data_IF_035363018877
#
_entry.id   IF_035363018877
#
_cell.length_a   1.000
_cell.length_b   1.000
_cell.length_c   1.000
_cell.angle_alpha   90.00
_cell.angle_beta   90.00
_cell.angle_gamma   90.00
#
_symmetry.space_group_name_H-M   'P 1'
#
loop_
_entity.id
_entity.type
_entity.pdbx_description
1 polymer ?
#
# COMPACT_ATOMS: atom_id res chain seq x y z
N UNK A 1 -2.62 16.15 17.41
CA UNK A 1 -3.66 16.06 16.01
C UNK A 1 -4.25 14.62 15.62
N UNK A 2 -5.31 14.16 15.02
CA UNK A 2 -6.21 13.20 14.62
C UNK A 2 -6.23 12.95 13.40
N UNK A 3 -5.82 11.91 12.80
CA UNK A 3 -5.52 11.16 11.62
C UNK A 3 -6.94 10.37 11.23
N UNK A 4 -7.39 10.13 9.71
CA UNK A 4 -8.06 9.14 9.36
C UNK A 4 -7.79 8.02 9.52
N UNK A 5 -8.39 7.16 9.17
CA UNK A 5 -8.30 5.46 9.76
C UNK A 5 -7.24 5.41 8.62
N UNK A 6 -7.35 6.04 7.02
CA UNK A 6 -6.38 5.55 6.86
C UNK A 6 -4.89 5.54 6.78
N UNK A 7 -4.66 7.17 6.92
CA UNK A 7 -3.42 7.66 7.28
C UNK A 7 -2.98 7.04 9.03
N UNK A 8 -3.78 7.28 9.96
CA UNK A 8 -3.53 6.28 11.02
C UNK A 8 -3.09 4.66 11.15
N UNK A 9 -3.64 3.83 9.92
CA UNK A 9 -3.02 2.89 9.60
C UNK A 9 -1.67 2.71 8.96
N UNK A 10 -0.95 3.71 8.66
CA UNK A 10 -0.02 4.11 7.84
C UNK A 10 1.04 4.73 8.97
N UNK A 11 0.45 5.63 9.31
CA UNK A 11 1.76 5.31 10.61
C UNK A 11 1.86 4.45 11.77
N UNK A 12 0.97 4.17 12.22
CA UNK A 12 1.45 2.42 12.51
C UNK A 12 1.59 2.01 12.37
N UNK A 13 2.44 1.28 10.98
CA UNK A 13 3.14 1.07 10.47
C UNK A 13 4.66 1.22 10.65
N UNK A 14 4.91 2.12 10.71
CA UNK A 14 6.36 2.78 10.87
C UNK A 14 6.87 2.44 12.68
N UNK A 15 8.14 1.53 12.09
CA UNK A 15 8.80 1.69 12.58
C UNK A 15 9.42 2.62 13.81
N UNK A 16 9.11 2.90 15.23
CA UNK A 16 9.25 4.02 16.04
C UNK A 16 11.05 4.24 15.64
N UNK A 17 11.36 5.68 16.14
CA UNK A 17 12.67 5.83 15.78
C UNK A 17 13.02 6.46 14.36
N UNK A 18 13.94 7.39 14.31
CA UNK A 18 14.81 7.34 13.09
C UNK A 18 14.49 8.79 12.62
N UNK A 19 14.46 8.84 11.23
CA UNK A 19 14.13 10.02 10.34
C UNK A 19 13.25 9.47 9.10
N UNK A 20 12.23 10.08 8.53
CA UNK A 20 11.29 9.85 7.30
C UNK A 20 11.33 10.49 6.61
N UNK A 21 10.82 10.14 5.20
CA UNK A 21 10.76 11.03 3.85
C UNK A 21 9.34 10.16 3.39
N UNK A 22 8.25 11.50 3.34
CA UNK A 22 6.88 11.31 3.12
C UNK A 22 6.89 11.43 1.78
N UNK A 23 6.43 11.11 0.76
CA UNK A 23 6.36 11.31 -0.52
C UNK A 23 4.87 11.49 -1.20
N UNK A 24 4.92 12.48 -1.35
CA UNK A 24 3.69 12.69 -2.08
C UNK A 24 2.79 13.60 -0.53
N UNK A 25 3.12 14.04 -0.07
CA UNK A 25 2.89 14.69 1.11
C UNK A 25 1.88 15.83 0.88
N UNK A 26 0.72 15.34 1.15
CA UNK A 26 -0.35 17.01 0.51
C UNK A 26 -0.39 17.72 1.61
N UNK A 27 -0.58 17.21 3.15
CA UNK A 27 -1.20 18.32 4.18
C UNK A 27 0.20 18.32 5.08
N UNK A 28 1.31 17.31 5.04
CA UNK A 28 2.05 16.72 6.01
C UNK A 28 1.26 16.55 6.83
N UNK A 29 0.67 15.76 7.24
CA UNK A 29 -0.37 14.92 8.32
C UNK A 29 0.27 13.96 8.72
N UNK A 30 1.10 12.99 8.62
CA UNK A 30 1.08 11.65 8.29
C UNK A 30 2.79 11.99 9.29
N UNK A 31 3.52 13.27 8.64
CA UNK A 31 4.85 13.10 9.29
C UNK A 31 4.59 14.30 10.43
N UNK A 32 3.70 15.04 10.64
CA UNK A 32 3.65 15.89 11.80
C UNK A 32 3.44 15.04 13.01
N UNK A 33 2.00 14.05 12.69
CA UNK A 33 2.35 12.88 13.47
C UNK A 33 2.95 11.83 14.29
N UNK A 34 3.82 11.40 13.64
CA UNK A 34 4.39 10.79 13.68
C UNK A 34 5.91 11.53 14.49
N UNK A 35 6.17 12.87 14.10
CA UNK A 35 7.10 13.77 14.83
C UNK A 35 6.56 14.21 16.77
N UNK A 36 4.82 15.13 16.44
CA UNK A 36 4.29 15.06 17.40
C UNK A 36 4.21 13.63 18.87
N UNK A 37 3.85 12.39 18.25
CA UNK A 37 4.39 11.35 19.10
C UNK A 37 5.32 10.82 19.31
N UNK A 38 6.48 11.30 19.01
CA UNK A 38 7.94 10.87 19.19
C UNK A 38 8.59 9.30 18.18
N UNK A 39 7.51 9.30 17.32
CA UNK A 39 7.58 8.19 16.41
C UNK A 39 8.91 8.10 15.41
N UNK A 40 9.07 9.72 15.21
CA UNK A 40 10.17 9.85 14.10
C UNK A 40 10.97 10.87 15.15
N UNK A 41 12.15 11.29 14.54
CA UNK A 41 13.26 12.13 14.95
C UNK A 41 12.81 13.47 14.37
N UNK A 42 12.86 13.27 13.13
CA UNK A 42 13.21 14.35 11.83
C UNK A 42 11.88 13.46 10.65
N UNK A 43 11.64 14.24 10.17
CA UNK A 43 10.58 14.06 8.68
C UNK A 43 11.15 15.09 7.14
N UNK A 44 11.26 14.82 6.60
CA UNK A 44 11.23 15.41 5.47
C UNK A 44 9.65 15.01 4.45
N UNK A 45 9.04 16.37 4.55
CA UNK A 45 7.46 16.43 3.54
C UNK A 45 7.79 16.44 2.35
N UNK A 46 7.61 15.65 1.64
CA UNK A 46 7.90 15.88 0.02
C UNK A 46 6.85 15.95 -1.12
N UNK A 47 6.63 16.48 -2.07
CA UNK A 47 5.35 16.75 -2.93
C UNK A 47 6.40 17.19 -4.43
N UNK A 48 5.76 16.99 -5.81
CA UNK A 48 6.11 17.58 -6.75
C UNK A 48 5.77 18.82 -6.91
N UNK A 49 4.45 19.28 -6.71
CA UNK A 49 3.35 20.57 -6.44
C UNK A 49 4.09 21.41 -5.74
N UNK A 50 3.80 22.26 -5.86
CA UNK A 50 4.51 23.66 -4.63
C UNK A 50 3.20 23.99 -4.43
N UNK A 51 1.53 23.37 -4.71
CA UNK A 51 0.72 24.17 -3.79
C UNK A 51 0.57 23.22 -2.60
N UNK A 52 0.31 21.74 -2.51
CA UNK A 52 0.19 20.72 -1.63
C UNK A 52 1.22 20.89 -0.66
N UNK A 53 3.01 20.99 -1.42
CA UNK A 53 4.22 21.05 -0.32
C UNK A 53 3.89 22.97 0.30
N UNK A 54 3.23 23.71 0.16
CA UNK A 54 2.95 24.78 0.96
C UNK A 54 2.31 24.60 1.92
N UNK A 55 0.69 24.13 1.30
CA UNK A 55 0.07 23.47 2.78
C UNK A 55 1.15 23.10 3.68
N UNK A 56 1.28 21.98 3.44
CA UNK A 56 2.22 20.85 4.24
C UNK A 56 2.77 22.51 5.15
N UNK A 57 3.60 22.74 4.63
CA UNK A 57 4.79 23.56 5.56
C UNK A 57 3.61 25.27 6.43
N UNK A 58 2.70 25.70 5.91
CA UNK A 58 1.67 25.91 6.68
C UNK A 58 1.05 25.04 7.89
N UNK A 59 1.03 24.20 7.83
CA UNK A 59 0.87 23.19 9.35
C UNK A 59 1.82 22.59 9.90
N UNK A 60 2.89 22.19 9.12
CA UNK A 60 4.15 22.55 10.10
C UNK A 60 4.47 23.06 11.33
N UNK A 61 4.42 24.32 10.68
CA UNK A 61 4.63 25.79 11.35
C UNK A 61 3.24 25.77 12.53
N UNK A 62 1.93 25.36 12.17
CA UNK A 62 0.80 25.33 13.22
C UNK A 62 1.20 24.46 14.13
N UNK A 63 1.39 23.31 14.02
CA UNK A 63 1.20 22.23 14.76
C UNK A 63 3.10 22.54 15.78
N UNK A 64 3.54 23.52 15.33
CA UNK A 64 5.12 23.47 16.21
C UNK A 64 6.60 22.66 15.85
N UNK A 65 5.93 22.63 14.74
CA UNK A 65 7.32 20.78 14.02
C UNK A 65 8.24 21.48 13.19
N UNK A 66 8.47 22.90 13.05
CA UNK A 66 9.34 23.43 12.00
C UNK A 66 10.73 23.12 12.32
N UNK A 67 11.09 23.27 13.17
CA UNK A 67 12.63 22.53 13.89
C UNK A 67 13.01 20.47 13.62
N UNK A 68 11.76 20.37 13.14
CA UNK A 68 11.74 18.96 12.91
C UNK A 68 11.14 18.27 11.70
N UNK A 69 10.86 18.52 11.09
CA UNK A 69 10.33 18.83 9.81
C UNK A 69 10.83 19.86 8.48
N UNK A 70 11.64 19.32 7.51
CA UNK A 70 11.47 19.78 6.31
C UNK A 70 10.72 19.63 5.41
N UNK A 71 10.59 20.70 4.29
CA UNK A 71 10.07 20.27 2.97
C UNK A 71 10.36 20.89 2.05
N UNK A 72 10.34 19.51 0.76
CA UNK A 72 11.21 19.21 -0.02
C UNK A 72 10.60 19.64 -1.19
N UNK A 73 10.29 20.21 -2.37
CA UNK A 73 10.02 20.26 -3.90
C UNK A 73 10.98 19.11 -4.38
N UNK A 74 10.19 17.95 -4.69
CA UNK A 74 10.88 16.36 -5.57
C UNK A 74 9.70 15.99 -6.51
N UNK A 75 10.26 15.31 -7.22
CA UNK A 75 9.58 14.23 -8.22
C UNK A 75 9.99 12.80 -7.80
N UNK A 76 8.94 12.33 -6.69
CA UNK A 76 9.25 10.65 -5.88
C UNK A 76 10.55 11.24 -4.91
N UNK A 77 11.58 10.17 -5.44
CA UNK A 77 12.34 10.24 -4.62
C UNK A 77 13.99 11.33 -4.59
N UNK A 78 13.66 11.87 -6.29
CA UNK A 78 14.86 12.48 -6.61
C UNK A 78 15.45 13.17 -6.14
N UNK A 79 15.19 13.82 -4.88
CA UNK A 79 15.87 15.42 -4.17
C UNK A 79 16.32 14.32 -2.98
N UNK A 80 15.47 13.20 -2.16
CA UNK A 80 16.01 12.56 -1.58
C UNK A 80 17.41 11.84 -1.51
N UNK A 81 18.58 12.41 -0.50
CA UNK A 81 19.84 11.85 -0.68
C UNK A 81 19.98 10.47 0.04
N UNK A 82 21.31 9.16 -0.23
CA UNK A 82 21.21 8.46 0.34
C UNK A 82 21.35 8.67 1.99
N UNK A 83 20.90 8.11 2.74
CA UNK A 83 21.39 8.10 4.62
C UNK A 83 20.50 9.76 5.16
N UNK A 84 19.32 10.13 4.37
CA UNK A 84 18.42 10.95 5.07
C UNK A 84 17.43 10.79 5.34
N UNK A 85 16.91 9.55 5.19
CA UNK A 85 15.64 8.85 5.84
C UNK A 85 15.92 7.19 6.34
N UNK A 86 15.74 6.38 7.52
CA UNK A 86 15.37 5.73 7.42
C UNK A 86 13.98 4.78 6.85
N UNK A 87 13.45 5.17 6.96
CA UNK A 87 11.92 4.94 6.58
C UNK A 87 11.59 5.94 5.88
N UNK A 88 11.01 5.33 4.40
CA UNK A 88 10.05 5.79 2.92
C UNK A 88 8.49 5.35 3.36
N UNK A 89 7.66 6.53 3.31
CA UNK A 89 6.41 6.52 3.13
C UNK A 89 5.60 7.16 1.74
N UNK A 90 5.15 5.83 0.89
CA UNK A 90 4.51 6.27 -0.26
C UNK A 90 2.76 6.16 0.37
N UNK A 91 1.67 6.94 0.58
CA UNK A 91 0.78 7.01 0.44
C UNK A 91 -0.56 7.82 -0.47
N UNK A 92 -1.45 7.42 -0.81
CA UNK A 92 -2.31 7.96 -0.96
C UNK A 92 -2.43 8.24 -2.50
N UNK A 93 -1.08 6.94 -3.35
CA UNK A 93 -0.87 7.32 -4.63
C UNK A 93 -1.43 6.20 -5.84
N UNK A 94 -1.22 6.41 -7.00
CA UNK A 94 -2.00 5.07 -7.68
C UNK A 94 -0.57 4.25 -7.78
N UNK A 95 -0.93 2.85 -7.80
CA UNK A 95 0.23 2.07 -7.99
C UNK A 95 1.25 1.61 -8.81
N UNK A 96 0.65 2.40 -10.53
CA UNK A 96 1.68 2.14 -11.25
C UNK A 96 2.67 3.11 -11.13
N UNK A 97 2.03 4.57 -10.28
CA UNK A 97 2.95 5.85 -9.95
C UNK A 97 4.08 5.49 -8.44
N UNK A 98 3.40 4.79 -7.54
CA UNK A 98 3.96 4.26 -6.87
C UNK A 98 5.12 3.19 -7.06
N UNK A 99 5.01 3.01 -8.30
CA UNK A 99 5.93 1.79 -8.98
C UNK A 99 6.83 1.79 -9.30
N UNK A 100 7.10 3.77 -10.46
CA UNK A 100 7.43 4.27 -11.25
C UNK A 100 8.52 5.47 -10.14
N UNK A 101 8.24 5.58 -8.84
CA UNK A 101 8.81 6.54 -7.86
C UNK A 101 9.96 5.43 -7.26
N UNK A 102 9.04 4.28 -6.95
CA UNK A 102 10.39 3.13 -6.22
C UNK A 102 11.38 2.38 -7.31
N UNK A 103 11.47 3.07 -8.54
CA UNK A 103 12.32 2.24 -9.65
C UNK A 103 12.68 3.40 -9.79
N UNK A 104 12.80 4.53 -9.93
CA UNK A 104 13.37 5.66 -9.88
C UNK A 104 14.27 6.28 -8.93
N UNK A 105 13.81 5.57 -7.11
CA UNK A 105 14.17 5.68 -6.61
C UNK A 105 15.33 4.71 -5.86
N UNK A 106 15.64 3.17 -6.65
CA UNK A 106 16.28 1.87 -5.97
C UNK A 106 17.81 2.91 -5.43
N UNK A 107 18.58 3.34 -5.83
CA UNK A 107 19.68 3.73 -5.38
C UNK A 107 19.39 4.84 -4.05
N UNK A 108 18.62 5.11 -3.86
CA UNK A 108 18.51 5.65 -2.51
C UNK A 108 18.10 5.26 -1.46
N UNK A 109 16.84 3.99 -2.10
CA UNK A 109 16.18 2.92 -1.11
C UNK A 109 17.20 2.19 -0.70
N UNK A 110 18.62 1.65 -1.09
CA UNK A 110 19.23 0.73 -0.81
C UNK A 110 19.92 1.28 0.40
N UNK A 111 19.70 2.46 0.68
CA UNK A 111 19.92 2.89 2.07
C UNK A 111 18.85 3.28 3.03
N UNK A 112 17.70 3.12 2.52
CA UNK A 112 16.37 3.00 3.51
C UNK A 112 15.66 1.91 4.48
N UNK A 113 16.11 1.75 5.44
CA UNK A 113 15.29 0.60 6.26
C UNK A 113 14.36 0.11 6.01
N UNK A 114 13.00 0.31 5.35
CA UNK A 114 12.17 0.07 5.18
C UNK A 114 10.85 1.07 4.59
N UNK A 115 9.92 0.69 3.67
CA UNK A 115 9.41 1.62 3.30
C UNK A 115 7.52 1.00 3.71
N UNK A 116 7.31 2.08 3.60
CA UNK A 116 5.15 1.85 4.27
C UNK A 116 4.81 2.31 2.97
N UNK A 117 4.08 1.37 2.26
CA UNK A 117 3.32 1.83 0.44
C UNK A 117 1.65 1.92 1.11
N UNK A 118 1.05 2.89 0.60
CA UNK A 118 -0.62 2.48 0.73
C UNK A 118 -0.74 3.02 -1.02
N UNK A 119 -0.79 1.84 -1.38
CA UNK A 119 -0.81 2.19 -3.06
C UNK A 119 -2.32 2.10 -3.66
N UNK A 120 -3.17 2.95 -3.89
CA UNK A 120 -4.78 3.42 -4.69
C UNK A 120 -5.47 2.34 -5.06
N UNK A 121 -4.44 1.28 -5.99
CA UNK A 121 -4.90 0.82 -7.16
C UNK A 121 -3.38 -0.18 -7.40
N UNK A 122 -3.77 -0.85 -8.22
CA UNK A 122 -2.67 -2.13 -8.90
C UNK A 122 -1.87 -2.50 -7.96
N UNK A 123 -2.51 -3.14 -6.97
CA UNK A 123 -1.63 -3.74 -5.45
C UNK A 123 -1.01 -4.90 -6.35
N UNK A 124 -1.47 -5.49 -7.21
CA UNK A 124 -0.84 -6.94 -7.70
C UNK A 124 0.58 -6.59 -8.49
N UNK A 125 0.65 -5.89 -9.32
CA UNK A 125 1.63 -5.24 -9.95
C UNK A 125 2.82 -4.35 -8.71
N UNK A 126 2.34 -3.72 -7.53
CA UNK A 126 2.81 -3.42 -7.05
C UNK A 126 4.10 -4.44 -6.21
N UNK A 127 3.24 -5.54 -5.45
CA UNK A 127 3.36 -6.72 -4.85
C UNK A 127 4.44 -7.19 -6.35
N UNK A 128 4.63 -7.42 -6.98
CA UNK A 128 4.91 -7.79 -8.24
C UNK A 128 6.70 -7.70 -8.27
N UNK A 129 6.28 -5.43 -9.01
CA UNK A 129 7.48 -4.47 -8.61
C UNK A 129 8.18 -5.61 -7.42
N UNK A 130 7.94 -5.44 -5.57
CA UNK A 130 8.72 -5.75 -5.04
C UNK A 130 9.79 -6.76 -5.12
N UNK A 131 8.81 -7.68 -5.17
CA UNK A 131 9.53 -9.07 -5.29
C UNK A 131 10.67 -9.31 -6.50
N UNK A 132 10.73 -8.63 -7.40
CA UNK A 132 11.64 -8.93 -8.48
C UNK A 132 12.74 -7.59 -8.29
N UNK A 133 12.63 -6.50 -7.01
CA UNK A 133 14.02 -5.85 -6.94
C UNK A 133 14.23 -6.20 -5.47
N UNK A 134 14.24 -6.57 -5.20
CA UNK A 134 14.76 -7.59 -3.65
C UNK A 134 14.33 -6.60 -2.57
N UNK A 135 13.17 -6.53 -2.70
CA UNK A 135 11.92 -6.21 -1.09
C UNK A 135 10.74 -7.55 -0.89
N UNK A 136 10.62 -7.60 0.61
CA UNK A 136 10.02 -8.58 1.15
C UNK A 136 9.02 -7.38 1.81
N UNK A 137 8.22 -8.00 1.78
CA UNK A 137 6.51 -7.60 2.26
C UNK A 137 6.72 -8.35 3.52
N UNK A 138 6.57 -7.64 5.19
CA UNK A 138 6.49 -8.23 6.17
C UNK A 138 5.50 -8.09 6.76
N UNK A 139 4.40 -7.03 6.33
CA UNK A 139 3.07 -7.16 7.08
C UNK A 139 2.21 -6.40 5.99
N UNK A 140 0.84 -7.02 5.97
CA UNK A 140 0.31 -5.91 5.58
C UNK A 140 -1.15 -5.41 6.29
N UNK A 141 -2.30 -4.40 6.06
CA UNK A 141 -3.29 -4.57 7.14
C UNK A 141 -4.31 -4.02 5.75
N UNK A 142 -5.34 -4.24 6.15
CA UNK A 142 -5.91 -4.34 5.04
C UNK A 142 -7.26 -3.09 5.84
N UNK A 143 -7.94 -2.28 5.32
CA UNK A 143 -9.18 -1.42 6.27
C UNK A 143 -10.26 -0.92 5.53
N UNK A 144 -10.99 0.17 6.33
CA UNK A 144 -11.80 0.81 5.48
C UNK A 144 -12.09 1.62 5.92
N UNK A 145 -12.04 2.88 5.05
CA UNK A 145 -12.12 4.28 5.60
C UNK A 145 -13.02 5.09 4.41
N UNK A 146 -14.12 5.68 4.87
CA UNK A 146 -15.17 6.18 4.02
C UNK A 146 -15.79 5.26 3.13
N UNK A 147 -15.88 3.77 3.05
CA UNK A 147 -16.71 3.19 2.82
C UNK A 147 -15.76 2.62 1.43
N UNK A 148 -14.48 3.03 1.65
CA UNK A 148 -13.29 2.30 0.27
C UNK A 148 -12.61 1.44 1.35
N UNK A 149 -12.28 0.38 0.38
CA UNK A 149 -11.08 -0.22 0.91
C UNK A 149 -9.98 0.09 0.61
N UNK A 150 -8.87 -0.05 1.88
CA UNK A 150 -7.24 0.13 1.60
C UNK A 150 -6.70 -0.78 2.35
N UNK A 151 -5.28 -1.45 1.71
CA UNK A 151 -3.93 -1.84 1.93
C UNK A 151 -2.95 -1.05 2.18
N UNK A 152 -2.47 -1.21 3.23
CA UNK A 152 -1.20 -0.95 3.67
C UNK A 152 -0.17 -1.71 3.78
N UNK A 153 1.24 -1.35 3.32
CA UNK A 153 2.42 -3.06 3.33
C UNK A 153 3.48 -2.06 3.99
N UNK A 154 4.24 -2.89 4.88
CA UNK A 154 5.45 -2.48 5.13
C UNK A 154 6.57 -3.37 4.49
N UNK A 155 7.43 -2.68 4.19
CA UNK A 155 8.19 -3.55 3.28
C UNK A 155 9.65 -3.23 3.76
N UNK A 156 10.82 -4.11 4.01
CA UNK A 156 11.97 -4.00 4.28
C UNK A 156 12.77 -4.70 2.74
N UNK A 157 14.02 -4.30 2.65
CA UNK A 157 15.01 -5.49 1.60
C UNK A 157 14.72 -6.72 2.05
N UNK A 158 15.12 -7.81 0.92
CA UNK A 158 14.85 -9.12 1.34
C UNK A 158 14.48 -9.76 0.34
N UNK A 159 14.87 -10.91 0.28
CA UNK A 159 14.69 -11.82 -0.76
C UNK A 159 13.01 -12.70 -0.11
N UNK A 160 12.52 -12.77 -1.48
CA UNK A 160 10.91 -13.16 -1.47
C UNK A 160 10.47 -14.26 -2.19
N UNK A 161 9.50 -15.31 -2.05
CA UNK A 161 9.63 -16.06 -2.78
C UNK A 161 8.11 -15.77 -3.86
N UNK A 162 8.21 -16.50 -5.16
CA UNK A 162 7.32 -16.14 -5.66
C UNK A 162 5.99 -16.35 -5.10
N UNK A 163 5.02 -15.32 -5.17
CA UNK A 163 3.15 -15.61 -4.84
C UNK A 163 2.73 -15.97 -5.90
N UNK A 164 1.45 -16.74 -5.43
CA UNK A 164 0.79 -17.14 -6.24
C UNK A 164 -0.14 -15.96 -7.13
N UNK A 165 -1.02 -16.29 -8.00
CA UNK A 165 -2.08 -15.34 -7.75
C UNK A 165 -2.52 -14.47 -7.00
N UNK A 166 -3.60 -15.43 -6.55
CA UNK A 166 -4.15 -15.11 -5.26
C UNK A 166 -3.33 -14.26 -4.33
N UNK A 167 -2.12 -14.12 -3.90
CA UNK A 167 -1.37 -13.73 -3.06
C UNK A 167 -0.76 -12.36 -3.71
N UNK A 168 -0.64 -12.09 -4.78
CA UNK A 168 -0.38 -10.98 -5.79
C UNK A 168 -1.56 -10.12 -5.52
N UNK A 169 -2.66 -10.70 -5.57
CA UNK A 169 -4.10 -9.68 -5.92
C UNK A 169 -4.56 -9.45 -4.48
N UNK A 170 -4.72 -10.24 -3.68
CA UNK A 170 -4.94 -9.75 -2.00
C UNK A 170 -4.10 -10.26 -1.02
N UNK A 171 -2.85 -10.33 -1.16
CA UNK A 171 -1.91 -10.04 -0.06
C UNK A 171 -1.97 -11.52 0.74
N UNK A 172 -0.71 -11.99 0.29
CA UNK A 172 0.32 -12.95 1.44
C UNK A 172 -0.43 -12.77 3.06
N UNK A 173 -0.09 -11.93 3.32
CA UNK A 173 -0.16 -12.09 4.78
C UNK A 173 -2.00 -11.85 5.17
N UNK A 174 -2.47 -10.80 4.21
CA UNK A 174 -4.18 -10.36 4.87
C UNK A 174 -4.43 -12.36 4.36
N UNK A 175 -4.54 -13.00 3.47
CA UNK A 175 -4.66 -14.41 3.18
C UNK A 175 -4.39 -15.35 4.71
N UNK A 176 -3.14 -14.95 4.68
CA UNK A 176 -2.86 -16.59 6.05
C UNK A 176 -3.55 -16.00 7.48
N UNK A 177 -3.33 -14.09 7.83
CA UNK A 177 -3.71 -14.32 9.43
C UNK A 177 -5.66 -13.91 9.18
N UNK A 178 -6.27 -14.96 7.80
CA UNK A 178 -7.41 -14.63 7.20
C UNK A 178 -8.04 -13.32 7.47
N UNK A 179 -7.51 -12.27 7.44
CA UNK A 179 -8.05 -10.80 8.16
C UNK A 179 -9.49 -10.46 7.96
N UNK A 180 -10.15 -10.38 8.46
CA UNK A 180 -11.31 -10.02 8.81
C UNK A 180 -12.25 -8.79 7.53
N UNK A 181 -11.61 -8.12 7.29
CA UNK A 181 -11.67 -7.10 6.29
C UNK A 181 -11.96 -7.41 4.92
N UNK A 182 -10.31 -8.28 4.57
CA UNK A 182 -10.34 -9.26 3.50
C UNK A 182 -11.58 -10.08 2.96
N UNK A 183 -11.46 -11.11 4.25
CA UNK A 183 -12.99 -11.80 4.03
C UNK A 183 -14.03 -11.07 3.47
N UNK A 184 -14.62 -9.82 4.49
CA UNK A 184 -15.61 -9.16 3.78
C UNK A 184 -15.72 -8.69 2.65
N UNK A 185 -14.47 -8.04 2.08
CA UNK A 185 -14.18 -7.29 0.42
C UNK A 185 -14.23 -8.64 -0.33
N UNK A 186 -13.69 -10.03 -0.48
CA UNK A 186 -14.07 -10.83 -1.02
C UNK A 186 -16.11 -11.75 -1.70
N UNK A 187 -16.20 -11.78 -0.32
CA UNK A 187 -17.81 -12.13 -0.33
C UNK A 187 -18.51 -10.83 -1.08
N UNK A 188 -18.31 -9.54 -0.83
CA UNK A 188 -18.91 -8.57 -1.59
C UNK A 188 -18.15 -9.02 -2.97
N UNK A 189 -16.86 -8.77 -3.68
CA UNK A 189 -16.69 -9.16 -5.27
C UNK A 189 -17.26 -10.27 -5.53
N UNK A 190 -17.49 -11.33 -4.56
CA UNK A 190 -17.84 -12.80 -5.43
C UNK A 190 -19.33 -12.62 -5.88
N UNK A 191 -20.34 -11.21 -4.66
CA UNK A 191 -21.81 -11.20 -5.18
C UNK A 191 -22.00 -10.36 -6.73
N UNK A 192 -21.22 -9.30 -6.51
CA UNK A 192 -20.77 -8.63 -7.27
C UNK A 192 -20.59 -9.15 -8.86
N UNK A 193 -19.79 -9.90 -8.85
CA UNK A 193 -19.21 -10.90 -10.13
C UNK A 193 -20.46 -11.90 -10.34
N UNK A 194 -20.91 -12.69 -9.41
CA UNK A 194 -21.98 -13.36 -9.79
C UNK A 194 -22.69 -12.73 -10.92
N UNK A 195 -23.35 -11.76 -10.00
CA UNK A 195 -24.33 -10.93 -10.59
C UNK A 195 -24.12 -10.07 -12.16
N UNK A 196 -23.06 -10.02 -12.43
CA UNK A 196 -22.56 -9.48 -13.45
C UNK A 196 -22.31 -11.09 -14.64
N UNK A 197 -22.04 -12.07 -14.31
CA UNK A 197 -22.30 -13.20 -15.20
C UNK A 197 -23.34 -13.45 -15.17
N UNK A 198 -23.79 -13.51 -14.05
CA UNK A 198 -25.16 -13.67 -14.80
C UNK A 198 -26.23 -12.73 -15.45
N UNK A 199 -25.62 -11.53 -15.82
CA UNK A 199 -26.21 -10.66 -16.57
C UNK A 199 -25.80 -10.71 -17.68
N UNK A 200 -24.54 -11.39 -18.33
CA UNK A 200 -23.87 -11.80 -19.47
C UNK A 200 -24.50 -13.37 -20.11
N UNK A 201 -25.19 -13.94 -19.06
CA UNK A 201 -25.82 -15.49 -19.61
C UNK A 201 -26.38 -15.60 -21.36
N UNK A 202 -26.99 -15.07 -21.38
CA UNK A 202 -27.77 -14.63 -22.38
C UNK A 202 -27.38 -13.83 -23.84
N UNK A 203 -25.77 -13.29 -23.33
CA UNK A 203 -25.19 -12.68 -24.70
C UNK A 203 -24.44 -13.09 -25.50
N UNK A 204 -24.51 -13.41 -26.59
CA UNK A 204 -23.65 -13.79 -27.61
C UNK A 204 -22.20 -13.56 -28.12
N UNK A 205 -22.05 -11.90 -28.29
CA UNK A 205 -21.35 -11.57 -28.85
C UNK A 205 -19.88 -12.22 -28.07
N UNK A 206 -18.86 -12.28 -28.85
CA UNK A 206 -17.36 -12.76 -29.01
C UNK A 206 -17.19 -11.80 -27.61
N UNK A 207 -17.10 -10.68 -27.36
CA UNK A 207 -16.39 -9.37 -26.30
C UNK A 207 -17.81 -10.09 -24.68
N UNK A 208 -18.41 -10.80 -25.07
CA UNK A 208 -19.38 -11.22 -23.72
C UNK A 208 -18.91 -12.49 -23.25
N UNK A 209 -18.59 -13.16 -24.50
CA UNK A 209 -17.53 -14.54 -23.89
C UNK A 209 -16.22 -13.86 -23.30
N UNK A 210 -15.54 -13.11 -23.94
CA UNK A 210 -14.28 -12.95 -22.82
C UNK A 210 -14.63 -12.33 -21.68
N UNK A 211 -15.30 -11.22 -21.57
CA UNK A 211 -15.89 -11.15 -20.51
C UNK A 211 -16.14 -12.11 -19.37
N UNK A 212 -17.26 -13.26 -19.70
CA UNK A 212 -17.50 -14.21 -19.06
C UNK A 212 -16.40 -15.17 -18.65
N UNK A 213 -15.55 -15.17 -19.18
CA UNK A 213 -14.24 -16.11 -19.17
C UNK A 213 -13.39 -15.58 -17.85
N UNK A 214 -13.02 -14.25 -17.90
CA UNK A 214 -12.09 -13.39 -16.82
C UNK A 214 -13.28 -13.22 -15.72
N UNK A 215 -14.74 -12.90 -15.49
CA UNK A 215 -15.57 -13.30 -14.41
C UNK A 215 -15.56 -14.57 -13.80
N UNK A 216 -14.99 -15.54 -14.50
CA UNK A 216 -15.64 -16.91 -14.04
C UNK A 216 -13.89 -17.12 -13.71
N UNK A 217 -13.04 -16.44 -14.11
CA UNK A 217 -11.28 -16.50 -13.29
C UNK A 217 -11.40 -16.01 -11.92
N UNK A 218 -11.85 -14.78 -12.60
CA UNK A 218 -11.80 -13.78 -10.85
C UNK A 218 -12.62 -14.73 -9.74
N UNK A 219 -14.25 -15.22 -10.46
CA UNK A 219 -14.68 -16.13 -9.33
C UNK A 219 -13.50 -17.14 -8.64
N UNK A 220 -12.77 -18.10 -9.70
CA UNK A 220 -12.22 -19.44 -9.27
C UNK A 220 -11.07 -18.64 -8.50
N UNK A 221 -10.32 -17.39 -8.71
CA UNK A 221 -9.52 -17.20 -7.13
C UNK A 221 -10.03 -16.48 -6.27
N UNK A 222 -11.15 -15.82 -6.29
CA UNK A 222 -11.99 -15.19 -4.83
C UNK A 222 -12.56 -16.86 -3.95
N UNK A 223 -13.25 -17.80 -4.93
CA UNK A 223 -13.67 -19.10 -4.09
C UNK A 223 -11.67 -19.74 -3.46
N UNK A 224 -10.94 -20.23 -4.13
CA UNK A 224 -9.79 -20.73 -3.97
C UNK A 224 -9.51 -19.68 -2.61
N UNK A 225 -9.32 -18.74 -2.93
CA UNK A 225 -8.76 -17.59 -1.74
C UNK A 225 -9.38 -17.65 -0.08
N UNK A 226 -11.35 -17.44 -0.11
CA UNK A 226 -12.49 -17.52 0.66
C UNK A 226 -11.83 -19.06 1.50
N UNK A 227 -11.62 -19.80 0.84
CA UNK A 227 -11.71 -21.71 1.23
C UNK A 227 -10.20 -21.83 2.31
N UNK A 228 -9.36 -21.12 1.53
CA UNK A 228 -7.72 -21.44 2.39
C UNK A 228 -7.93 -20.38 3.64
N UNK A 229 -8.89 -19.24 3.59
CA UNK A 229 -9.12 -18.47 4.30
C UNK A 229 -9.87 -19.11 6.03
N UNK A 230 -10.83 -20.29 5.19
CA UNK A 230 -12.01 -20.80 6.20
C UNK A 230 -11.07 -22.27 6.97
N UNK A 231 -10.11 -23.01 5.70
CA UNK A 231 -9.44 -24.04 5.84
C UNK A 231 -8.53 -24.17 7.49
N UNK A 232 -9.00 -24.27 8.80
CA UNK A 232 -7.86 -24.93 9.81
C UNK A 232 -6.65 -25.46 9.67
N UNK A 233 -6.17 -26.36 8.63
CA UNK A 233 -5.38 -26.82 8.54
C UNK A 233 -4.43 -26.60 7.54
N UNK A 234 -4.77 -25.04 6.49
CA UNK A 234 -3.92 -24.80 5.64
C UNK A 234 -2.10 -24.31 5.69
N UNK A 235 -2.19 -24.26 7.01
CA UNK A 235 -0.43 -23.67 7.90
C UNK A 235 0.33 -25.07 7.75
N UNK A 236 0.17 -26.09 7.69
CA UNK A 236 0.33 -27.19 7.88
C UNK A 236 1.07 -28.12 6.37
N UNK A 237 0.64 -27.76 5.06
CA UNK A 237 1.07 -28.31 3.95
C UNK A 237 3.08 -27.49 3.82
N UNK A 238 3.59 -28.52 3.54
CA UNK A 238 5.10 -27.70 3.22
C UNK A 238 4.68 -27.35 1.72
N UNK A 239 5.59 -26.58 1.77
CA UNK A 239 5.59 -26.08 0.06
C UNK A 239 7.62 -26.64 -1.03
#
# INVERSE_FOLDING_TARGET
MQLSIRMQAVADMVTPGGRIADIGTDHGYVPIYLVEQNKADHAIAMDVRKGPLARAGENIVRFGCSDRIETRLSDGLAMLKPGEADTVIIAGLGGLLTIRILEAGLKVLQSVSECILQPQSDLDKVRQFLHQHGFQIVQEKMLIDEGKYYVVMRVLHGEERIYTEAEDIYGRFLINEKHPVLKEYLENQKAVKEKLLLALKDKTSEKSHERQQELLHELQIINETITRMVDENAEQRPD
#
